data_IF_401911364014
#
_entry.id   IF_401911364014
#
_cell.length_a   1.000
_cell.length_b   1.000
_cell.length_c   1.000
_cell.angle_alpha   90.00
_cell.angle_beta   90.00
_cell.angle_gamma   90.00
#
_symmetry.space_group_name_H-M   'P 1'
#
loop_
_entity.id
_entity.type
_entity.pdbx_description
1 polymer ?
#
# COMPACT_ATOMS: atom_id res chain seq x y z
N UNK A 1 -13.56 16.34 -17.99
CA UNK A 1 -12.68 16.98 -17.33
C UNK A 1 -12.15 18.25 -18.17
N UNK A 2 -11.80 19.58 -17.95
CA UNK A 2 -11.29 20.52 -18.62
C UNK A 2 -9.68 20.44 -18.20
N UNK A 3 -8.91 21.82 -18.62
CA UNK A 3 -7.24 21.89 -18.06
C UNK A 3 -6.71 22.07 -16.67
N UNK A 4 -8.27 23.42 -16.14
CA UNK A 4 -8.38 23.59 -14.92
C UNK A 4 -8.92 22.79 -14.20
N UNK A 5 -9.76 22.07 -14.87
CA UNK A 5 -10.41 20.85 -13.68
C UNK A 5 -9.21 19.73 -13.46
N UNK A 6 -8.67 19.28 -14.24
CA UNK A 6 -7.09 18.12 -14.79
C UNK A 6 -6.43 19.13 -13.04
N UNK A 7 -5.80 19.92 -13.69
CA UNK A 7 -4.91 20.84 -12.80
C UNK A 7 -5.26 20.49 -11.47
N UNK A 8 -6.27 20.98 -11.03
CA UNK A 8 -7.33 21.18 -9.44
C UNK A 8 -7.31 19.98 -8.83
N UNK A 9 -7.55 18.77 -9.75
CA UNK A 9 -7.54 17.35 -9.35
C UNK A 9 -6.36 16.35 -9.20
N UNK A 10 -5.16 16.76 -9.65
CA UNK A 10 -3.98 16.16 -9.99
C UNK A 10 -3.23 16.93 -8.67
N UNK A 11 -3.51 18.22 -8.29
CA UNK A 11 -2.81 19.12 -7.06
C UNK A 11 -3.32 18.42 -5.72
N UNK A 12 -4.80 18.20 -5.96
CA UNK A 12 -4.93 17.22 -4.91
C UNK A 12 -4.53 16.34 -4.40
N UNK A 13 -4.36 15.64 -5.61
CA UNK A 13 -3.66 13.91 -5.46
C UNK A 13 -1.99 14.33 -4.76
N UNK A 14 -1.06 14.91 -5.17
CA UNK A 14 -0.45 16.01 -4.82
C UNK A 14 -0.02 16.20 -3.53
N UNK A 15 -0.75 16.77 -3.31
CA UNK A 15 -1.09 17.31 -1.61
C UNK A 15 -1.06 16.54 -0.81
N UNK A 16 -2.00 15.38 -0.66
CA UNK A 16 -2.66 14.62 -0.16
C UNK A 16 -1.49 13.39 0.32
N UNK A 17 -0.90 12.91 -1.34
CA UNK A 17 -0.24 12.20 -1.52
C UNK A 17 -1.00 10.71 -1.57
N UNK A 18 0.10 9.75 -0.69
CA UNK A 18 -0.09 8.50 -0.61
C UNK A 18 -1.56 8.02 -0.11
N UNK A 19 -1.61 9.03 1.29
CA UNK A 19 -2.80 8.54 2.25
C UNK A 19 -3.87 8.53 1.44
N UNK A 20 -4.14 9.38 0.73
CA UNK A 20 -5.56 10.04 -0.52
C UNK A 20 -6.00 8.46 -1.25
N UNK A 21 -4.50 7.99 -1.98
CA UNK A 21 -4.97 7.12 -2.64
C UNK A 21 -5.22 5.97 -2.33
N UNK A 22 -5.09 5.60 -0.87
CA UNK A 22 -4.99 4.04 -0.22
C UNK A 22 -6.41 4.05 0.30
N UNK A 23 -6.88 5.43 0.96
CA UNK A 23 -8.05 5.14 1.30
C UNK A 23 -9.18 5.36 0.11
N UNK A 24 -9.05 5.67 -0.46
CA UNK A 24 -9.95 5.50 -2.13
C UNK A 24 -9.81 4.41 -2.78
N UNK A 25 -8.73 4.05 -2.39
CA UNK A 25 -9.38 2.55 -2.92
C UNK A 25 -8.67 1.98 -4.49
N UNK A 26 -7.99 0.89 -4.60
CA UNK A 26 -8.40 0.70 -5.91
C UNK A 26 -9.48 0.50 -6.96
N UNK A 27 -10.46 0.72 -7.06
CA UNK A 27 -11.08 0.88 -7.99
C UNK A 27 -11.20 2.43 -8.49
N UNK A 28 -11.07 3.34 -7.28
CA UNK A 28 -11.41 4.95 -8.16
C UNK A 28 -9.64 5.15 -8.73
N UNK A 29 -8.07 4.52 -8.00
CA UNK A 29 -6.93 4.40 -8.84
C UNK A 29 -7.12 4.02 -10.28
N UNK A 30 -7.77 2.95 -10.46
CA UNK A 30 -8.03 2.18 -11.58
C UNK A 30 -8.92 3.06 -12.59
N UNK A 31 -10.23 3.43 -12.39
CA UNK A 31 -11.17 4.22 -12.96
C UNK A 31 -11.17 5.62 -13.15
N UNK A 32 -10.60 6.36 -12.19
CA UNK A 32 -10.50 7.97 -12.04
C UNK A 32 -9.04 8.21 -11.81
N UNK A 33 -8.49 7.65 -11.55
CA UNK A 33 -7.07 8.65 -11.09
C UNK A 33 -5.79 8.41 -12.70
N UNK A 34 -5.78 7.22 -12.21
CA UNK A 34 -4.73 6.80 -13.74
C UNK A 34 -5.43 7.33 -15.26
N UNK A 35 -6.52 7.45 -15.48
CA UNK A 35 -6.96 7.90 -16.81
C UNK A 35 -6.85 9.24 -17.05
N UNK A 36 -7.35 9.64 -15.81
CA UNK A 36 -7.28 10.99 -15.50
C UNK A 36 -5.69 11.64 -15.89
N UNK A 37 -4.69 11.50 -15.02
CA UNK A 37 -3.13 11.45 -15.16
C UNK A 37 -2.58 11.25 -16.32
N UNK A 38 -3.12 9.92 -17.19
CA UNK A 38 -3.04 9.90 -18.76
C UNK A 38 -3.43 11.10 -19.59
N UNK A 39 -4.27 12.11 -19.30
CA UNK A 39 -4.66 13.00 -19.99
C UNK A 39 -3.76 14.57 -19.58
N UNK A 40 -2.89 13.92 -19.05
CA UNK A 40 -1.56 15.10 -18.46
C UNK A 40 -0.60 15.18 -19.85
N UNK A 41 -0.35 14.81 -20.22
CA UNK A 41 0.50 15.32 -21.97
C UNK A 41 -0.33 15.95 -22.43
N UNK A 42 -1.79 16.23 -23.06
CA UNK A 42 -2.32 16.40 -23.69
C UNK A 42 -3.12 17.48 -23.08
N UNK A 43 -3.26 17.55 -21.79
CA UNK A 43 -4.11 18.86 -21.17
C UNK A 43 -3.44 19.63 -20.19
N UNK A 44 -2.32 19.10 -19.66
CA UNK A 44 -1.26 20.08 -18.74
C UNK A 44 0.22 19.76 -19.45
N UNK A 45 0.56 20.27 -20.79
CA UNK A 45 2.21 19.88 -21.18
C UNK A 45 3.28 20.69 -20.44
N UNK A 46 2.80 21.45 -19.54
CA UNK A 46 3.80 22.94 -19.32
C UNK A 46 3.60 22.57 -17.45
N UNK A 47 2.75 21.51 -17.20
CA UNK A 47 2.91 20.95 -15.94
C UNK A 47 3.77 19.99 -15.37
N UNK A 48 5.52 20.10 -15.65
CA UNK A 48 5.66 18.66 -16.16
C UNK A 48 6.26 18.15 -14.00
N UNK A 49 6.24 19.13 -13.44
CA UNK A 49 7.06 18.88 -12.13
C UNK A 49 5.85 18.43 -11.40
N UNK A 50 4.40 18.93 -11.56
CA UNK A 50 2.79 18.27 -11.00
C UNK A 50 2.83 16.49 -11.18
N UNK A 51 3.31 16.54 -12.54
CA UNK A 51 3.05 15.09 -14.30
C UNK A 51 4.00 14.52 -12.88
N UNK A 52 5.45 14.43 -12.90
CA UNK A 52 6.24 14.09 -12.20
C UNK A 52 5.68 13.12 -10.87
N UNK A 53 5.37 14.54 -9.87
CA UNK A 53 4.93 14.18 -8.43
C UNK A 53 3.55 13.29 -8.38
N UNK A 54 2.64 12.97 -9.40
CA UNK A 54 1.45 12.51 -9.33
C UNK A 54 1.93 11.09 -10.13
N UNK A 55 3.25 10.87 -10.84
CA UNK A 55 3.52 9.54 -11.19
C UNK A 55 4.60 8.96 -10.58
N UNK A 56 5.08 9.59 -9.73
CA UNK A 56 5.99 9.16 -8.39
C UNK A 56 4.91 8.39 -7.56
N UNK A 57 4.20 9.36 -7.01
CA UNK A 57 3.11 8.85 -6.21
C UNK A 57 2.52 7.69 -6.53
N UNK A 58 2.72 7.25 -7.99
CA UNK A 58 1.98 6.16 -8.72
C UNK A 58 3.00 4.92 -8.53
N UNK A 59 4.20 5.39 -8.48
CA UNK A 59 5.14 4.27 -8.17
C UNK A 59 5.22 3.85 -6.50
N UNK A 60 5.26 4.69 -5.56
CA UNK A 60 4.89 4.48 -4.33
C UNK A 60 3.84 3.59 -4.11
N UNK A 61 2.37 3.92 -4.55
CA UNK A 61 1.12 2.90 -4.55
C UNK A 61 1.69 1.26 -5.11
N UNK A 62 2.57 1.63 -5.93
CA UNK A 62 2.64 0.44 -6.22
C UNK A 62 3.61 -0.47 -5.18
N UNK A 63 4.84 0.36 -5.05
CA UNK A 63 5.48 -0.46 -3.95
C UNK A 63 5.28 -0.75 -2.79
N UNK A 64 4.30 -0.24 -1.82
CA UNK A 64 3.24 -0.06 -0.61
C UNK A 64 2.37 -1.68 -1.25
N UNK A 65 2.36 -1.79 -2.07
CA UNK A 65 1.38 -2.54 -2.89
C UNK A 65 2.08 -4.03 -3.16
N UNK A 66 3.54 -4.11 -2.99
CA UNK A 66 3.87 -5.17 -2.72
C UNK A 66 4.06 -5.60 -4.56
N UNK A 67 4.59 -4.76 -4.95
CA UNK A 67 4.29 -4.61 -7.13
C UNK A 67 5.54 -3.86 -7.17
N UNK A 68 7.24 -4.35 -7.20
CA UNK A 68 8.46 -3.00 -7.27
C UNK A 68 8.25 -3.37 -8.52
N UNK A 69 8.16 -4.34 -9.65
CA UNK A 69 8.20 -3.43 -11.29
C UNK A 69 7.45 -2.96 -11.67
N UNK A 70 5.84 -3.05 -11.09
CA UNK A 70 5.38 -1.65 -11.60
C UNK A 70 5.18 -0.42 -10.28
N UNK A 71 6.45 -0.41 -9.55
CA UNK A 71 6.67 0.71 -8.67
C UNK A 71 8.05 1.71 -10.13
N UNK A 72 8.41 0.00 -10.39
CA UNK A 72 9.77 1.10 -11.53
C UNK A 72 9.07 1.43 -12.48
N UNK A 73 8.16 0.63 -13.25
CA UNK A 73 7.04 1.61 -14.19
C UNK A 73 6.98 3.08 -13.82
N UNK A 74 6.22 3.15 -12.69
CA UNK A 74 5.63 4.34 -12.13
C UNK A 74 6.88 5.59 -12.30
N UNK A 75 7.95 5.52 -11.61
CA UNK A 75 9.25 6.68 -10.54
C UNK A 75 10.30 6.41 -12.31
N UNK A 76 9.89 5.91 -13.27
CA UNK A 76 10.92 5.64 -14.68
C UNK A 76 10.24 6.88 -15.64
N UNK A 77 8.46 6.86 -14.97
CA UNK A 77 7.91 7.11 -15.71
C UNK A 77 7.37 9.00 -15.21
N UNK A 78 7.47 9.47 -13.88
CA UNK A 78 8.42 9.87 -13.39
C UNK A 78 9.06 10.84 -13.87
N UNK A 79 10.32 10.24 -13.88
CA UNK A 79 11.49 10.55 -14.39
C UNK A 79 11.49 11.15 -15.81
N UNK A 80 10.52 10.84 -16.52
CA UNK A 80 10.39 11.11 -18.30
C UNK A 80 9.41 12.85 -17.99
N UNK A 81 9.31 12.83 -17.16
CA UNK A 81 8.10 14.26 -17.29
C UNK A 81 9.36 15.46 -16.02
N UNK A 82 10.11 14.93 -15.40
CA UNK A 82 11.37 15.30 -14.59
C UNK A 82 12.63 14.80 -14.31
N UNK A 83 13.50 14.87 -14.72
CA UNK A 83 14.60 13.50 -14.27
C UNK A 83 15.60 14.20 -12.86
N UNK A 84 15.08 14.99 -12.04
CA UNK A 84 15.12 15.43 -11.18
C UNK A 84 14.31 15.38 -9.56
N UNK A 85 13.05 14.88 -10.31
CA UNK A 85 12.41 14.27 -8.94
C UNK A 85 12.96 13.50 -8.10
N UNK A 86 12.56 14.04 -6.67
CA UNK A 86 13.64 13.85 -5.81
C UNK A 86 13.53 11.97 -5.27
N UNK A 87 14.43 11.75 -5.04
CA UNK A 87 14.34 9.94 -4.27
C UNK A 87 14.42 9.14 -5.35
N UNK A 88 13.67 9.49 -6.94
CA UNK A 88 13.50 8.65 -7.91
C UNK A 88 14.20 7.32 -7.96
N UNK A 89 15.43 7.97 -8.35
CA UNK A 89 16.70 6.78 -8.63
C UNK A 89 17.18 5.85 -7.30
N UNK A 90 17.05 6.28 -6.42
CA UNK A 90 17.00 5.52 -5.41
C UNK A 90 15.84 4.36 -4.93
N UNK A 91 14.59 4.75 -5.31
CA UNK A 91 13.50 4.17 -5.04
C UNK A 91 13.45 2.85 -6.53
N UNK A 92 14.04 3.45 -7.09
CA UNK A 92 14.23 2.34 -8.61
C UNK A 92 15.57 0.89 -8.16
N UNK A 93 16.32 1.82 -7.44
CA UNK A 93 17.57 0.94 -6.68
C UNK A 93 17.29 -0.11 -5.86
N UNK A 94 16.25 0.43 -5.18
CA UNK A 94 15.57 -0.18 -4.06
C UNK A 94 14.95 -1.69 -4.65
N UNK A 95 14.12 -1.09 -5.45
CA UNK A 95 12.94 -2.06 -5.87
C UNK A 95 13.97 -2.98 -6.96
N UNK A 96 14.82 -2.96 -8.00
CA UNK A 96 15.94 -3.57 -7.84
C UNK A 96 16.71 -4.70 -7.26
N UNK A 97 16.71 -3.97 -5.89
CA UNK A 97 17.57 -5.07 -5.04
C UNK A 97 16.67 -5.99 -4.79
N UNK A 98 15.42 -5.52 -4.40
CA UNK A 98 14.60 -6.67 -3.54
C UNK A 98 14.61 -7.82 -4.24
N UNK A 99 14.38 -7.38 -5.84
CA UNK A 99 14.08 -8.41 -6.69
C UNK A 99 15.28 -9.40 -7.35
N UNK A 100 16.29 -8.98 -6.67
CA UNK A 100 17.58 -9.13 -6.78
C UNK A 100 18.05 -9.09 -7.90
N UNK A 101 18.24 -7.77 -9.45
CA UNK A 101 18.44 -7.06 -10.19
C UNK A 101 19.49 -6.44 -9.46
N UNK A 102 20.30 -6.95 -8.93
CA UNK A 102 21.75 -5.97 -8.17
C UNK A 102 22.74 -5.43 -9.25
N UNK A 103 22.70 -5.49 -10.24
CA UNK A 103 23.87 -4.60 -11.64
C UNK A 103 22.59 -3.41 -11.86
N UNK A 104 21.64 -3.42 -12.08
CA UNK A 104 20.92 -2.30 -12.58
C UNK A 104 20.13 -1.71 -11.15
N UNK A 105 19.98 -2.61 -10.03
CA UNK A 105 20.20 -1.22 -8.62
C UNK A 105 21.37 -0.76 -8.07
N UNK A 106 22.76 -1.29 -8.91
CA UNK A 106 23.89 -0.22 -8.69
C UNK A 106 24.02 0.58 -9.72
N UNK A 107 23.54 0.63 -10.58
CA UNK A 107 23.31 1.76 -11.54
C UNK A 107 22.71 2.63 -11.11
N UNK A 108 21.41 2.46 -10.96
CA UNK A 108 20.72 3.26 -9.98
C UNK A 108 21.13 4.29 -9.04
N UNK A 109 21.28 3.70 -8.20
CA UNK A 109 21.73 4.29 -6.68
C UNK A 109 23.15 5.06 -7.29
N UNK A 110 24.00 4.41 -8.15
CA UNK A 110 25.13 5.37 -8.74
C UNK A 110 24.91 6.92 -9.20
N UNK A 111 23.77 6.54 -9.97
CA UNK A 111 22.34 7.71 -10.57
C UNK A 111 22.40 8.99 -9.59
N UNK A 112 21.60 8.31 -8.49
CA UNK A 112 21.13 8.58 -7.26
C UNK A 112 21.93 9.23 -6.21
N UNK A 113 23.08 8.74 -6.25
CA UNK A 113 24.47 9.76 -5.65
C UNK A 113 25.11 10.58 -6.48
N UNK A 114 24.75 10.60 -7.34
CA UNK A 114 25.48 12.16 -8.68
C UNK A 114 24.38 12.90 -8.29
N UNK A 115 23.14 12.63 -8.49
CA UNK A 115 21.74 13.88 -8.50
C UNK A 115 21.79 14.52 -7.07
N UNK A 116 22.14 13.41 -6.24
CA UNK A 116 21.95 13.83 -4.46
C UNK A 116 23.49 13.45 -3.71
N UNK A 117 24.66 14.23 -4.36
CA UNK A 117 25.53 14.08 -3.49
C UNK A 117 25.24 14.68 -2.01
N UNK A 118 24.48 15.06 -1.20
CA UNK A 118 25.02 15.71 0.31
C UNK A 118 24.25 14.52 1.01
N UNK A 119 23.25 13.56 0.22
CA UNK A 119 22.73 12.46 0.67
C UNK A 119 23.84 10.93 1.36
N UNK A 120 24.38 11.16 2.25
CA UNK A 120 25.56 10.62 2.79
C UNK A 120 24.80 8.79 3.17
N UNK A 121 23.32 8.53 3.13
CA UNK A 121 22.99 7.48 3.53
C UNK A 121 22.89 6.39 1.88
N UNK A 122 22.69 7.36 0.99
CA UNK A 122 23.00 6.68 -0.63
C UNK A 122 23.95 5.78 -0.65
N UNK A 123 25.42 6.34 0.07
CA UNK A 123 27.20 5.16 -0.02
C UNK A 123 26.81 4.02 0.83
N UNK A 124 25.80 3.69 1.81
CA UNK A 124 25.96 2.55 3.02
C UNK A 124 24.74 2.05 2.26
N UNK A 125 23.88 2.47 1.37
CA UNK A 125 22.67 1.59 0.51
C UNK A 125 23.51 0.96 -0.37
N UNK A 126 24.55 1.73 -1.05
CA UNK A 126 25.23 1.10 -2.41
C UNK A 126 26.22 0.07 -1.93
N UNK A 127 26.36 0.35 -1.03
CA UNK A 127 27.55 -0.51 0.09
C UNK A 127 27.12 -1.93 0.02
N UNK A 128 25.63 -1.53 0.66
CA UNK A 128 24.53 -2.62 0.94
C UNK A 128 24.68 -3.93 -0.57
N UNK A 129 24.21 -2.98 -1.71
CA UNK A 129 23.45 -3.73 -3.10
C UNK A 129 25.28 -4.12 -3.19
N UNK A 130 26.86 -4.01 -3.34
CA UNK A 130 27.38 -4.35 -3.77
C UNK A 130 28.00 -5.74 -2.60
N UNK A 131 27.86 -5.27 -1.31
CA UNK A 131 27.73 -6.61 -0.69
C UNK A 131 26.59 -8.41 -1.31
N UNK A 132 25.54 -7.50 -1.93
CA UNK A 132 24.80 -8.45 -2.05
C UNK A 132 24.99 -8.97 -3.57
N UNK A 133 25.89 -8.60 -4.42
CA UNK A 133 26.55 -9.24 -5.37
C UNK A 133 27.92 -9.77 -5.13
N UNK A 134 28.63 -9.06 -3.83
CA UNK A 134 30.16 -10.17 -3.65
C UNK A 134 29.73 -11.53 -3.03
N UNK A 135 28.51 -11.46 -2.34
CA UNK A 135 28.02 -12.36 -1.10
C UNK A 135 27.09 -13.35 -1.74
N UNK A 136 26.45 -13.50 -3.17
CA UNK A 136 25.75 -14.03 -4.00
C UNK A 136 24.39 -13.77 -2.58
N UNK A 137 23.92 -13.01 -2.13
CA UNK A 137 22.61 -12.86 -1.30
C UNK A 137 21.33 -13.37 -2.28
N UNK A 138 20.56 -14.18 -1.62
CA UNK A 138 19.27 -14.83 -1.80
C UNK A 138 18.42 -13.17 -1.97
N UNK A 139 17.60 -13.08 -3.07
CA UNK A 139 16.99 -11.76 -3.25
C UNK A 139 15.63 -12.36 -2.31
N UNK A 140 15.02 -10.64 -1.55
CA UNK A 140 13.98 -11.12 -0.93
C UNK A 140 12.68 -11.23 -2.05
N UNK A 141 12.40 -11.04 -2.61
CA UNK A 141 11.70 -11.37 -3.49
C UNK A 141 12.40 -12.42 -4.89
N UNK A 142 11.96 -13.97 -4.77
CA UNK A 142 11.93 -14.71 -5.57
C UNK A 142 10.78 -15.26 -7.06
N UNK A 143 11.21 -15.80 -7.85
CA UNK A 143 9.97 -16.26 -8.25
C UNK A 143 9.62 -17.76 -7.66
N UNK A 144 10.04 -18.35 -6.49
CA UNK A 144 9.36 -19.55 -5.06
C UNK A 144 8.35 -18.57 -4.40
N UNK A 145 8.66 -17.39 -4.56
CA UNK A 145 7.65 -16.83 -3.36
C UNK A 145 6.38 -16.52 -4.41
N UNK A 146 5.35 -17.67 -4.06
CA UNK A 146 4.02 -17.83 -4.48
C UNK A 146 3.05 -16.48 -4.18
N UNK A 147 3.07 -16.41 -3.39
CA UNK A 147 2.66 -14.42 -2.74
C UNK A 147 3.10 -13.21 -3.40
N UNK A 148 4.45 -13.30 -3.78
CA UNK A 148 5.15 -12.28 -4.27
C UNK A 148 4.65 -12.31 -5.81
N UNK A 149 4.33 -13.46 -6.85
CA UNK A 149 4.45 -13.28 -7.95
C UNK A 149 2.82 -13.10 -8.42
N UNK A 150 1.75 -13.61 -7.49
CA UNK A 150 0.70 -13.23 -7.48
C UNK A 150 0.55 -11.38 -7.13
N UNK A 151 1.28 -11.34 -6.27
CA UNK A 151 1.34 -9.88 -6.30
C UNK A 151 1.03 -9.17 -7.55
N UNK A 152 2.19 -9.41 -8.14
CA UNK A 152 2.90 -8.55 -9.13
C UNK A 152 1.59 -9.11 -10.48
N UNK A 153 0.86 -10.01 -10.52
CA UNK A 153 -0.24 -10.12 -11.29
C UNK A 153 -1.64 -9.61 -10.97
N UNK A 154 -1.56 -9.09 -9.62
CA UNK A 154 -2.61 -7.95 -9.39
C UNK A 154 -2.30 -6.74 -10.07
N UNK A 155 -0.62 -6.48 -9.90
CA UNK A 155 -0.23 -4.96 -10.15
C UNK A 155 -0.73 -4.50 -11.44
N UNK A 156 -0.59 -5.96 -12.89
CA UNK A 156 -0.71 -5.96 -13.84
C UNK A 156 -2.20 -5.72 -14.18
N UNK A 157 -3.20 -6.20 -13.20
CA UNK A 157 -4.50 -5.75 -13.48
C UNK A 157 -5.21 -7.37 -13.83
N UNK A 158 -4.22 -8.69 -13.43
CA UNK A 158 -4.66 -10.12 -14.02
C UNK A 158 -5.34 -10.45 -12.57
N UNK A 159 -6.47 -9.48 -11.96
CA UNK A 159 -7.17 -10.51 -11.01
C UNK A 159 -7.70 -11.60 -11.49
N UNK A 160 -8.13 -11.94 -12.54
CA UNK A 160 -8.84 -13.25 -13.01
C UNK A 160 -8.35 -14.41 -12.94
N UNK A 161 -6.86 -13.92 -13.83
CA UNK A 161 -5.84 -14.85 -13.35
C UNK A 161 -5.27 -15.84 -12.01
N UNK A 162 -5.36 -14.75 -11.19
CA UNK A 162 -5.11 -14.90 -9.92
C UNK A 162 -6.49 -15.53 -9.23
N UNK A 163 -7.43 -15.26 -9.36
CA UNK A 163 -8.78 -15.81 -9.22
C UNK A 163 -8.54 -17.21 -9.12
N UNK A 164 -8.28 -18.01 -10.44
CA UNK A 164 -8.15 -18.89 -10.88
C UNK A 164 -7.24 -20.12 -10.89
N UNK A 165 -6.13 -19.17 -10.84
CA UNK A 165 -4.82 -20.23 -9.96
C UNK A 165 -5.08 -20.28 -8.99
N UNK A 166 -5.75 -19.66 -7.45
CA UNK A 166 -5.50 -19.89 -5.82
C UNK A 166 -6.70 -20.53 -5.71
N UNK A 167 -7.67 -20.80 -6.25
CA UNK A 167 -8.80 -21.61 -6.70
C UNK A 167 -8.78 -22.49 -6.61
N UNK A 168 -7.28 -23.15 -7.47
CA UNK A 168 -7.41 -24.72 -7.82
C UNK A 168 -6.19 -25.25 -6.62
N UNK A 169 -5.65 -24.10 -6.35
CA UNK A 169 -4.69 -25.15 -4.97
C UNK A 169 -5.82 -25.55 -3.52
N UNK A 170 -5.47 -26.73 -3.23
CA UNK A 170 -5.64 -27.22 -2.51
C UNK A 170 -4.97 -26.84 -1.02
N UNK A 171 -3.98 -26.30 -0.82
CA UNK A 171 -4.68 -25.64 0.42
C UNK A 171 -2.77 -24.79 0.49
N UNK A 172 -3.61 -23.64 0.09
CA UNK A 172 -3.21 -22.03 -0.37
C UNK A 172 -2.59 -21.48 1.42
N UNK A 173 -1.52 -21.36 1.73
CA UNK A 173 -1.14 -20.84 2.64
C UNK A 173 -1.68 -19.25 3.05
N UNK A 174 -1.60 -18.28 4.22
CA UNK A 174 -2.47 -16.91 4.42
C UNK A 174 -1.95 -15.94 3.40
N UNK A 175 -0.94 -15.67 3.16
CA UNK A 175 -0.42 -14.84 2.13
C UNK A 175 -0.62 -14.94 0.43
N UNK A 176 -1.11 -16.16 0.33
CA UNK A 176 -1.88 -16.74 -1.42
C UNK A 176 -3.25 -16.17 -0.57
N UNK A 177 -3.98 -16.59 0.35
CA UNK A 177 -5.35 -16.49 0.32
C UNK A 177 -5.64 -14.86 0.56
N UNK A 178 -4.48 -13.68 1.22
CA UNK A 178 -4.31 -12.17 1.02
C UNK A 178 -4.40 -12.07 -0.85
N UNK A 179 -3.40 -12.73 -0.87
CA UNK A 179 -3.66 -12.25 -2.34
C UNK A 179 -5.02 -12.71 -3.24
N UNK A 180 -5.86 -13.76 -3.43
CA UNK A 180 -7.20 -14.54 -3.56
C UNK A 180 -7.99 -13.45 -2.77
N UNK A 181 -8.01 -12.93 -1.99
CA UNK A 181 -8.69 -11.58 -1.17
C UNK A 181 -8.84 -10.49 -1.78
N UNK A 182 -7.80 -9.69 -2.15
CA UNK A 182 -7.48 -8.32 -3.22
C UNK A 182 -7.82 -8.87 -4.49
N UNK A 183 -7.57 -9.44 -4.94
CA UNK A 183 -8.03 -10.13 -6.56
C UNK A 183 -9.95 -10.61 -7.00
N UNK A 184 -10.48 -10.22 -5.40
CA UNK A 184 -11.99 -10.21 -5.34
C UNK A 184 -12.37 -9.08 -5.26
N UNK A 185 -11.45 -8.17 -4.01
CA UNK A 185 -11.65 -6.86 -3.98
C UNK A 185 -11.37 -6.23 -5.38
N UNK A 186 -10.94 -6.33 -6.51
CA UNK A 186 -10.77 -6.08 -7.24
C UNK A 186 -11.65 -5.74 -8.74
N UNK A 187 -12.23 -7.48 -8.31
CA UNK A 187 -13.48 -7.06 -9.14
C UNK A 187 -14.64 -7.07 -8.23
N UNK A 188 -14.46 -6.40 -7.35
CA UNK A 188 -16.06 -5.62 -6.40
C UNK A 188 -16.98 -7.21 -6.07
N UNK A 189 -16.11 -8.34 -5.94
CA UNK A 189 -16.96 -10.09 -5.56
C UNK A 189 -17.01 -10.02 -3.60
N UNK A 190 -17.31 -9.09 -3.29
CA UNK A 190 -17.98 -9.13 -1.83
C UNK A 190 -18.25 -10.31 -0.82
N UNK A 191 -18.84 -10.95 -1.28
CA UNK A 191 -19.45 -12.72 -0.78
C UNK A 191 -18.07 -13.17 -0.37
N UNK A 192 -17.42 -13.37 -2.22
CA UNK A 192 -16.07 -14.30 -2.01
C UNK A 192 -14.76 -13.77 -1.17
N UNK A 193 -14.70 -12.33 -1.43
CA UNK A 193 -13.78 -11.53 -0.81
C UNK A 193 -14.06 -12.08 1.21
N UNK A 194 -15.44 -11.70 1.45
CA UNK A 194 -15.47 -12.15 2.92
C UNK A 194 -15.40 -13.59 2.76
N UNK A 195 -15.46 -14.60 1.97
CA UNK A 195 -15.58 -15.88 2.26
C UNK A 195 -13.72 -16.38 2.43
N UNK A 196 -13.13 -15.85 1.55
CA UNK A 196 -12.01 -15.53 2.02
C UNK A 196 -11.13 -15.19 2.78
N UNK A 197 -11.64 -13.75 3.57
CA UNK A 197 -11.18 -14.06 5.04
C UNK A 197 -11.79 -14.88 5.85
N UNK A 198 -12.52 -15.11 6.01
CA UNK A 198 -13.19 -16.30 6.86
C UNK A 198 -12.55 -17.97 6.71
N UNK A 199 -11.58 -18.01 5.52
CA UNK A 199 -10.85 -18.71 5.11
C UNK A 199 -9.47 -18.72 5.94
N UNK A 200 -9.33 -17.58 5.80
CA UNK A 200 -7.89 -17.21 6.46
C UNK A 200 -7.52 -17.27 8.13
N UNK A 201 -8.87 -17.03 8.62
CA UNK A 201 -9.40 -16.69 9.62
C UNK A 201 -9.28 -18.75 10.75
N UNK A 202 -9.18 -19.49 9.85
CA UNK A 202 -9.37 -20.93 10.20
C UNK A 202 -8.21 -21.82 9.28
N UNK A 203 -7.00 -21.12 8.13
CA UNK A 203 -5.85 -21.39 8.30
C UNK A 203 -4.63 -21.10 9.45
N UNK A 204 -3.99 -22.31 9.31
CA UNK A 204 -2.91 -21.74 10.22
C UNK A 204 -1.94 -20.80 9.21
N UNK A 205 -1.22 -20.00 10.49
CA UNK A 205 0.08 -19.37 9.74
C UNK A 205 -0.58 -17.72 10.42
N UNK A 206 0.46 -16.81 10.58
CA UNK A 206 0.59 -15.47 10.88
C UNK A 206 0.13 -14.89 9.55
N UNK A 207 -0.25 -13.96 9.77
CA UNK A 207 -0.21 -12.66 8.87
C UNK A 207 0.23 -11.32 9.10
N UNK A 208 0.70 -10.29 7.76
CA UNK A 208 0.59 -9.09 8.48
C UNK A 208 -0.24 -8.30 7.63
N UNK A 209 -1.36 -7.17 7.93
CA UNK A 209 -1.81 -6.82 7.25
C UNK A 209 -1.11 -5.17 6.76
N UNK A 210 -1.41 -5.14 5.40
CA UNK A 210 -0.30 -3.87 4.84
C UNK A 210 -1.24 -3.08 3.81
N UNK A 211 -0.30 -2.03 3.65
CA UNK A 211 -1.30 -1.23 2.63
C UNK A 211 -2.16 -1.44 1.28
N UNK A 212 -1.74 -2.83 0.87
CA UNK A 212 -2.62 -3.87 -0.06
C UNK A 212 -3.77 -4.37 0.72
N UNK A 213 -3.57 -4.38 1.87
CA UNK A 213 -4.86 -5.42 2.22
C UNK A 213 -6.12 -4.36 2.94
N UNK A 214 -6.08 -3.01 2.56
CA UNK A 214 -6.92 -1.98 2.43
C UNK A 214 -6.86 -1.38 1.33
N UNK A 215 -5.99 -1.47 0.54
CA UNK A 215 -6.10 -0.64 -1.16
C UNK A 215 -7.24 -1.02 -1.76
N UNK A 216 -7.06 -2.81 -1.69
CA UNK A 216 -7.88 -3.33 -2.33
C UNK A 216 -9.07 -3.95 -1.85
N UNK A 217 -9.65 -3.71 -0.93
CA UNK A 217 -10.52 -3.90 0.09
C UNK A 217 -11.75 -3.20 -0.84
N UNK A 218 -12.91 -3.58 -0.95
CA UNK A 218 -13.89 -2.57 -1.27
C UNK A 218 -14.71 -1.79 -0.30
N UNK A 219 -15.14 -1.22 -0.56
CA UNK A 219 -15.78 0.30 0.43
C UNK A 219 -17.07 -0.43 1.05
N UNK A 220 -17.52 -0.97 0.59
CA UNK A 220 -18.87 -1.75 1.22
C UNK A 220 -18.51 -2.51 2.30
N UNK A 221 -17.38 -3.17 1.78
CA UNK A 221 -16.65 -4.00 2.98
C UNK A 221 -16.02 -3.69 3.86
N UNK A 222 -15.02 -2.19 3.80
CA UNK A 222 -15.01 -1.34 4.76
C UNK A 222 -15.63 -0.77 5.74
N UNK A 223 -16.99 -0.34 4.86
CA UNK A 223 -17.96 -0.15 5.80
C UNK A 223 -18.93 -1.46 6.54
N UNK A 224 -18.57 -2.07 6.41
CA UNK A 224 -19.25 -3.38 7.79
C UNK A 224 -18.63 -3.61 8.57
N UNK A 225 -19.54 -3.64 9.56
CA UNK A 225 -18.98 -4.14 10.63
C UNK A 225 -18.34 -5.70 11.08
N UNK A 226 -18.76 -6.58 10.21
CA UNK A 226 -18.46 -7.89 10.13
C UNK A 226 -16.86 -8.01 9.45
N UNK A 227 -15.81 -7.28 8.82
CA UNK A 227 -14.63 -7.46 8.46
C UNK A 227 -14.11 -7.36 9.71
N UNK A 228 -14.30 -5.75 10.40
CA UNK A 228 -13.80 -5.39 11.61
C UNK A 228 -13.75 -6.38 12.53
N UNK A 229 -15.47 -6.63 13.29
CA UNK A 229 -14.92 -8.00 13.65
C UNK A 229 -13.99 -9.24 13.67
N UNK A 230 -14.39 -10.00 12.12
CA UNK A 230 -12.97 -10.68 11.84
C UNK A 230 -11.62 -10.24 11.67
N UNK A 231 -11.38 -9.25 11.70
CA UNK A 231 -9.91 -8.81 11.80
C UNK A 231 -9.56 -8.59 12.96
N UNK A 232 -10.50 -8.78 14.08
CA UNK A 232 -10.43 -8.30 15.84
C UNK A 232 -10.17 -9.96 16.45
N UNK A 233 -10.72 -10.60 15.67
CA UNK A 233 -10.39 -11.96 15.50
C UNK A 233 -9.22 -13.16 15.33
N UNK A 234 -8.73 -11.91 14.34
CA UNK A 234 -7.46 -12.32 13.96
C UNK A 234 -6.38 -11.98 14.27
N UNK A 235 -6.74 -10.57 15.41
CA UNK A 235 -5.34 -10.22 15.71
C UNK A 235 -4.44 -10.93 16.93
N UNK A 236 -4.85 -11.99 17.36
CA UNK A 236 -3.55 -12.70 18.10
C UNK A 236 -2.69 -13.47 16.53
N UNK A 237 -2.99 -13.43 15.95
CA UNK A 237 -2.24 -14.17 14.32
C UNK A 237 -1.29 -12.89 14.09
N UNK A 238 -1.51 -11.73 13.85
CA UNK A 238 -1.45 -10.84 13.47
C UNK A 238 -0.27 -10.09 14.07
N UNK A 239 1.38 -10.47 13.04
CA UNK A 239 2.54 -10.17 13.27
C UNK A 239 2.66 -8.63 12.94
N UNK A 240 2.22 -8.16 12.17
CA UNK A 240 2.23 -6.67 12.10
C UNK A 240 0.65 -5.97 11.35
N UNK A 241 0.56 -4.84 11.54
CA UNK A 241 -0.43 -4.20 11.11
C UNK A 241 -0.31 -2.77 10.38
N UNK A 242 0.23 -1.96 9.08
CA UNK A 242 0.14 -0.82 8.71
C UNK A 242 -1.40 -0.50 8.31
N UNK A 243 -1.55 1.14 8.86
CA UNK A 243 -2.91 1.34 8.68
C UNK A 243 -2.67 3.20 8.07
N UNK A 244 -3.03 3.61 7.66
CA UNK A 244 -2.75 5.04 6.64
C UNK A 244 -3.34 5.84 7.49
N UNK A 245 -4.26 5.33 8.49
CA UNK A 245 -5.06 6.38 9.30
C UNK A 245 -4.69 5.87 10.38
N UNK A 246 -5.04 6.50 11.36
CA UNK A 246 -4.55 6.57 12.91
C UNK A 246 -3.41 7.13 13.57
N UNK A 247 -2.74 7.87 12.97
CA UNK A 247 -1.48 8.57 13.10
C UNK A 247 -1.26 8.65 14.89
N UNK A 248 -2.18 9.69 15.16
CA UNK A 248 -1.93 10.31 16.79
C UNK A 248 -2.77 9.31 17.77
N UNK A 249 -2.93 7.95 17.26
CA UNK A 249 -2.96 6.76 18.14
C UNK A 249 -1.58 6.57 18.32
N UNK A 250 -0.62 6.30 17.14
CA UNK A 250 0.39 5.67 16.67
C UNK A 250 1.32 6.62 17.76
N UNK A 251 1.44 7.77 17.30
CA UNK A 251 2.13 8.74 17.63
C UNK A 251 2.19 9.16 19.38
N UNK A 252 1.18 9.12 20.24
CA UNK A 252 1.15 9.02 21.46
C UNK A 252 0.92 7.80 22.19
N UNK A 253 0.93 6.55 22.04
CA UNK A 253 0.85 5.37 22.50
C UNK A 253 1.28 4.53 22.08
N UNK A 254 1.94 4.33 21.01
CA UNK A 254 2.56 2.96 20.56
C UNK A 254 3.48 2.57 21.99
N UNK A 255 4.27 3.71 22.65
CA UNK A 255 5.03 3.19 23.57
C UNK A 255 4.59 1.92 24.66
N UNK A 256 3.27 2.34 24.50
CA UNK A 256 2.37 1.76 25.96
C UNK A 256 0.94 0.73 25.63
N UNK A 257 1.41 0.44 24.45
CA UNK A 257 0.16 -0.57 23.67
C UNK A 257 0.77 -1.42 22.69
N UNK A 258 0.79 -2.49 23.18
CA UNK A 258 0.81 -4.04 21.93
C UNK A 258 0.43 -3.69 21.17
N UNK A 259 0.59 -4.35 20.18
CA UNK A 259 0.00 -4.33 18.56
C UNK A 259 -1.26 -5.01 18.26
N UNK A 260 -1.19 -6.09 19.19
CA UNK A 260 -2.43 -6.66 19.35
C UNK A 260 -3.49 -5.45 19.69
N UNK A 261 -3.11 -5.03 21.03
CA UNK A 261 -3.71 -3.96 21.63
C UNK A 261 -4.32 -2.90 19.98
N UNK A 262 -3.30 -2.22 19.85
CA UNK A 262 -3.42 -1.14 18.91
C UNK A 262 -4.56 -1.27 17.97
N UNK A 263 -4.93 -2.90 17.50
CA UNK A 263 -5.31 -3.31 16.09
C UNK A 263 -6.75 -3.73 16.68
N UNK A 264 -6.88 -4.00 18.15
CA UNK A 264 -7.83 -3.85 18.77
C UNK A 264 -8.55 -2.51 18.75
N UNK A 265 -7.84 -1.73 19.45
CA UNK A 265 -8.66 -0.96 19.31
C UNK A 265 -9.49 -0.05 18.53
N UNK A 266 -8.30 -0.18 16.99
CA UNK A 266 -8.72 0.19 15.69
C UNK A 266 -10.25 -0.44 14.91
N UNK A 267 -9.81 -1.73 15.90
CA UNK A 267 -11.44 -2.79 15.49
C UNK A 267 -12.73 -1.92 15.45
N UNK A 268 -12.60 -1.80 17.25
CA UNK A 268 -13.50 -1.54 17.89
C UNK A 268 -14.16 0.16 17.98
N UNK A 269 -13.08 0.89 17.39
CA UNK A 269 -13.29 2.26 17.00
C UNK A 269 -14.53 2.02 15.45
N UNK A 270 -13.76 1.33 14.72
CA UNK A 270 -14.65 1.31 13.26
C UNK A 270 -16.06 0.42 13.48
N UNK A 271 -16.10 -0.71 14.78
CA UNK A 271 -17.49 -1.09 15.37
C UNK A 271 -18.46 -0.47 15.95
N UNK A 272 -17.38 0.91 16.36
CA UNK A 272 -18.80 1.73 16.97
C UNK A 272 -18.79 3.23 16.41
N UNK A 273 -18.56 3.17 15.39
CA UNK A 273 -18.55 4.55 14.35
C UNK A 273 -19.06 3.95 13.44
N UNK A 274 -19.51 2.30 12.96
CA UNK A 274 -20.38 1.93 12.48
C UNK A 274 -21.81 1.52 13.15
N UNK A 275 -21.68 1.00 14.22
CA UNK A 275 -23.26 1.14 14.94
C UNK A 275 -23.76 1.61 15.64
N UNK A 276 -23.06 2.92 15.36
CA UNK A 276 -23.60 4.72 16.13
C UNK A 276 -23.63 4.54 17.60
N UNK A 277 -22.35 3.43 17.96
CA UNK A 277 -22.27 3.46 19.37
C UNK A 277 -21.60 4.89 20.31
N UNK A 278 -22.59 5.56 20.42
CA UNK A 278 -21.74 7.05 21.49
C UNK A 278 -21.19 6.76 22.44
N UNK A 279 -21.90 6.26 23.26
CA UNK A 279 -21.17 5.56 24.76
C UNK A 279 -19.98 4.48 24.94
N UNK A 280 -19.82 4.25 23.86
CA UNK A 280 -18.40 3.36 23.63
C UNK A 280 -17.55 4.47 23.43
N UNK A 281 -17.54 5.51 22.06
CA UNK A 281 -16.75 6.18 21.47
C UNK A 281 -16.63 7.25 22.72
N UNK A 282 -17.60 7.72 23.45
CA UNK A 282 -17.35 8.97 24.49
C UNK A 282 -16.21 7.87 26.01
N UNK A 283 -15.89 6.74 25.97
CA UNK A 283 -15.43 6.15 26.34
C UNK A 283 -13.79 6.10 26.23
N UNK A 284 -13.70 6.29 24.79
CA UNK A 284 -12.68 6.24 23.96
C UNK A 284 -12.14 7.55 24.04
N UNK A 285 -12.73 8.31 23.99
CA UNK A 285 -12.60 9.80 23.80
C UNK A 285 -11.92 10.29 25.43
N UNK A 286 -12.59 9.56 26.35
CA UNK A 286 -12.13 9.95 27.65
C UNK A 286 -10.98 9.28 27.86
N UNK A 287 -10.74 7.98 27.37
CA UNK A 287 -9.50 6.89 28.01
C UNK A 287 -8.07 7.55 27.49
N UNK A 288 -8.41 7.84 25.92
CA UNK A 288 -7.36 8.22 24.77
C UNK A 288 -7.62 9.62 24.38
N UNK A 289 -7.79 10.60 25.35
CA UNK A 289 -7.50 11.89 24.99
C UNK A 289 -6.47 12.82 23.99
N UNK A 290 -5.73 12.04 23.58
CA UNK A 290 -4.72 12.44 22.32
C UNK A 290 -5.03 11.32 21.14
N UNK A 291 -5.96 10.64 21.40
CA UNK A 291 -6.21 10.26 20.12
C UNK A 291 -7.55 11.06 19.24
N UNK A 292 -6.97 11.78 18.31
CA UNK A 292 -7.51 12.74 17.92
C UNK A 292 -8.86 12.19 16.43
N UNK A 293 -8.26 10.97 16.01
CA UNK A 293 -9.63 10.50 15.12
C UNK A 293 -11.03 9.86 16.00
N UNK A 294 -10.82 9.84 17.08
CA UNK A 294 -12.06 9.56 18.34
C UNK A 294 -12.80 11.04 18.42
N UNK A 295 -11.79 11.89 18.64
CA UNK A 295 -12.56 13.44 18.96
C UNK A 295 -13.34 14.02 18.19
N UNK A 296 -12.21 13.55 16.67
CA UNK A 296 -13.02 14.40 15.71
C UNK A 296 -14.32 13.74 15.27
N UNK A 297 -14.86 13.07 15.12
CA UNK A 297 -15.91 11.90 15.72
C UNK A 297 -17.05 12.46 16.37
N UNK A 298 -16.75 12.56 17.68
CA UNK A 298 -17.80 13.64 18.51
C UNK A 298 -17.92 14.63 18.99
N UNK A 299 -17.43 16.07 17.97
CA UNK A 299 -17.32 17.11 17.23
C UNK A 299 -17.89 17.56 16.70
#
# INVERSE_FOLDING_TARGET
MDNEELKAFLVEVEEDGIALLHSRGYQWFKSEFLPYLNLGDTLLPNELELLADCWYIVGDVQDFNGTPLKAIEGYKKALEYDDEVDGAYREIANMYEQIGQYTEALEYINIAIEKMPEEEELMDERAAIQDSINYTTEPYLTEGNKAWTLAEELGEGKSEAVIASVTAMENPEVAVLQCLAKAYGMETQEEEYMNTWNRILTTEGSLTLNYADWFYMPRAIYNSENIWELIKKLSPRVEEAVFVEFDSLNEHYAETLSQEEELNLICDFHIYRLTENEAEMEKFAAKYPLWEEVQDLLS
#
